data_IF_323471486182
#
_entry.id   IF_323471486182
#
_cell.length_a   1.000
_cell.length_b   1.000
_cell.length_c   1.000
_cell.angle_alpha   90.00
_cell.angle_beta   90.00
_cell.angle_gamma   90.00
#
_symmetry.space_group_name_H-M   'P 1'
#
loop_
_entity.id
_entity.type
_entity.pdbx_description
1 polymer ?
#
# COMPACT_ATOMS: atom_id res chain seq x y z
N UNK A 1 -22.52 -16.68 -3.37
CA UNK A 1 -21.50 -17.30 -4.36
C UNK A 1 -20.20 -16.50 -4.38
N UNK A 2 -19.96 -15.62 -3.81
CA UNK A 2 -18.86 -14.81 -3.62
C UNK A 2 -18.14 -15.18 -2.17
N UNK A 3 -18.56 -15.66 -1.56
CA UNK A 3 -18.02 -15.57 0.03
C UNK A 3 -17.31 -16.62 0.05
N UNK A 4 -15.78 -16.53 0.29
CA UNK A 4 -14.86 -17.28 0.13
C UNK A 4 -14.25 -17.88 -0.94
N UNK A 5 -14.46 -16.83 -2.39
CA UNK A 5 -13.70 -16.88 -3.46
C UNK A 5 -13.20 -15.92 -3.58
N UNK A 6 -11.76 -16.18 -4.19
CA UNK A 6 -11.08 -14.56 -4.39
C UNK A 6 -11.06 -13.39 -4.86
N UNK A 7 -13.12 -13.30 -5.24
CA UNK A 7 -13.58 -11.72 -4.71
C UNK A 7 -13.75 -11.54 -3.38
N UNK A 8 -13.53 -11.83 -2.27
CA UNK A 8 -13.69 -11.60 -1.24
C UNK A 8 -12.04 -10.99 -0.65
N UNK A 9 -10.75 -11.72 -1.03
CA UNK A 9 -9.54 -10.73 -0.98
C UNK A 9 -9.22 -9.52 -1.96
N UNK A 10 -10.40 -9.80 -2.99
CA UNK A 10 -9.70 -8.26 -3.80
C UNK A 10 -10.39 -7.23 -3.02
N UNK A 11 -12.36 -7.19 -2.59
CA UNK A 11 -12.32 -6.35 -1.70
C UNK A 11 -11.56 -6.03 -0.26
N UNK A 12 -11.07 -7.16 -0.01
CA UNK A 12 -10.28 -6.74 1.12
C UNK A 12 -8.92 -5.97 0.86
N UNK A 13 -8.07 -6.25 0.14
CA UNK A 13 -6.76 -5.71 -0.56
C UNK A 13 -7.54 -4.05 -0.91
N UNK A 14 -8.31 -3.81 -1.54
CA UNK A 14 -9.05 -2.60 -2.11
C UNK A 14 -9.63 -1.63 -0.96
N UNK A 15 -10.59 -2.29 -0.17
CA UNK A 15 -11.03 -1.77 1.03
C UNK A 15 -9.81 -1.24 2.37
N UNK A 16 -9.24 -2.74 2.95
CA UNK A 16 -7.65 -2.39 3.87
C UNK A 16 -7.03 -1.64 3.62
N UNK A 17 -6.28 -2.04 2.07
CA UNK A 17 -5.38 -1.21 1.85
C UNK A 17 -5.14 -0.21 1.30
N UNK A 18 -6.17 -0.02 0.56
CA UNK A 18 -6.72 1.21 -0.89
C UNK A 18 -6.94 2.15 0.45
N UNK A 19 -8.10 2.13 0.97
CA UNK A 19 -8.74 3.03 1.88
C UNK A 19 -8.04 3.59 3.11
N UNK A 20 -8.05 2.25 4.01
CA UNK A 20 -7.68 2.32 5.36
C UNK A 20 -6.52 2.19 5.09
N UNK A 21 -5.80 1.67 4.47
CA UNK A 21 -4.34 2.00 4.72
C UNK A 21 -3.15 3.76 4.35
N UNK A 22 -3.86 3.64 3.41
CA UNK A 22 -3.57 4.77 3.15
C UNK A 22 -3.92 6.13 3.47
N UNK A 23 -5.13 5.94 4.12
CA UNK A 23 -5.73 6.82 5.17
C UNK A 23 -4.80 6.74 6.34
N UNK A 24 -3.93 5.76 7.01
CA UNK A 24 -3.65 5.62 7.83
C UNK A 24 -2.39 6.42 8.13
N UNK A 25 -1.24 5.78 6.56
CA UNK A 25 -0.20 6.47 6.02
C UNK A 25 -0.19 8.00 5.99
N UNK A 26 -1.30 8.72 5.41
CA UNK A 26 -1.56 10.25 5.13
C UNK A 26 -1.75 10.29 6.50
N UNK A 27 -2.70 10.36 7.84
CA UNK A 27 -2.70 10.83 9.21
C UNK A 27 -1.59 10.57 9.59
N UNK A 28 -0.60 9.79 9.44
CA UNK A 28 1.00 9.20 10.03
C UNK A 28 1.49 10.36 9.86
N UNK A 29 1.82 11.22 8.44
CA UNK A 29 2.17 11.90 7.89
C UNK A 29 2.10 13.16 8.42
N UNK A 30 0.95 13.25 8.23
CA UNK A 30 -0.05 14.79 8.74
C UNK A 30 0.13 15.15 10.13
N UNK A 31 0.20 13.58 11.35
CA UNK A 31 0.50 14.28 12.57
C UNK A 31 1.85 14.19 12.78
N UNK A 32 3.04 13.73 11.82
CA UNK A 32 4.11 14.21 12.11
C UNK A 32 4.87 15.43 11.50
N UNK A 33 4.10 15.89 10.20
CA UNK A 33 4.22 17.42 10.14
C UNK A 33 3.88 18.45 10.74
N UNK A 34 2.92 17.88 11.86
CA UNK A 34 2.00 18.54 13.15
C UNK A 34 3.36 18.95 14.11
N UNK A 35 3.61 17.78 14.35
CA UNK A 35 4.55 17.09 15.81
C UNK A 35 6.14 17.94 15.37
N UNK A 36 6.57 17.98 14.39
CA UNK A 36 7.50 18.29 13.68
C UNK A 36 7.75 19.33 12.59
N UNK A 37 7.85 20.52 12.91
CA UNK A 37 6.90 21.76 11.46
C UNK A 37 7.97 21.54 10.85
N UNK A 38 9.72 21.44 11.53
CA UNK A 38 10.60 21.88 11.17
C UNK A 38 10.87 20.69 10.16
N UNK A 39 10.25 19.51 9.92
CA UNK A 39 10.59 18.50 9.03
C UNK A 39 10.29 18.12 7.44
N UNK A 40 11.58 18.53 7.20
CA UNK A 40 11.44 18.95 5.27
C UNK A 40 11.06 17.09 4.61
N UNK A 41 9.88 16.83 4.33
CA UNK A 41 9.55 15.48 3.45
C UNK A 41 10.53 15.57 2.35
N UNK A 42 11.17 14.37 1.94
CA UNK A 42 11.41 14.29 0.39
C UNK A 42 10.76 13.91 0.00
N UNK A 43 10.29 14.85 -1.26
CA UNK A 43 9.40 14.64 -2.17
C UNK A 43 9.62 13.33 -3.48
N UNK A 44 10.78 13.44 -3.73
CA UNK A 44 10.99 12.46 -4.36
C UNK A 44 10.68 10.98 -3.82
N UNK A 45 11.35 10.47 -2.67
CA UNK A 45 10.66 9.60 -1.99
C UNK A 45 9.54 9.31 -1.35
N UNK A 46 8.49 10.80 -1.05
CA UNK A 46 7.53 10.35 -0.96
C UNK A 46 6.62 10.11 -2.37
N UNK A 47 6.68 10.84 -3.54
CA UNK A 47 6.02 10.41 -4.56
C UNK A 47 6.40 9.08 -5.12
N UNK A 48 7.37 8.32 -4.92
CA UNK A 48 8.22 7.25 -5.12
C UNK A 48 7.46 6.12 -4.67
N UNK A 49 7.28 6.36 -3.04
CA UNK A 49 6.44 5.87 -2.11
C UNK A 49 4.61 5.69 -2.76
N UNK A 50 4.10 6.47 -2.93
CA UNK A 50 2.68 6.90 -3.62
C UNK A 50 2.75 6.48 -4.83
N UNK A 51 3.46 6.00 -5.53
CA UNK A 51 2.71 5.29 -6.80
C UNK A 51 3.09 4.12 -6.63
N UNK A 52 4.62 3.65 -5.78
CA UNK A 52 4.96 2.11 -6.01
C UNK A 52 3.66 1.63 -4.72
N UNK A 53 2.87 2.29 -3.67
CA UNK A 53 2.00 1.89 -3.25
C UNK A 53 0.84 1.48 -4.22
N UNK A 54 0.55 2.12 -4.43
CA UNK A 54 -0.99 2.39 -5.60
C UNK A 54 -1.07 1.44 -6.79
N UNK A 55 0.45 1.42 -7.23
CA UNK A 55 0.81 0.84 -8.68
C UNK A 55 0.77 -0.79 -8.10
N UNK A 56 1.50 -1.51 -7.24
CA UNK A 56 1.83 -2.45 -6.15
C UNK A 56 0.11 -2.90 -5.98
N UNK A 57 -0.67 -2.53 -5.47
CA UNK A 57 -1.85 -2.40 -5.21
C UNK A 57 -3.01 -3.10 -6.19
N UNK A 58 -2.68 -1.87 -7.34
CA UNK A 58 -3.84 -2.48 -8.54
C UNK A 58 -3.15 -3.25 -9.64
N UNK A 59 -1.97 -4.12 -9.46
CA UNK A 59 -1.42 -5.47 -9.69
C UNK A 59 -1.35 -6.43 -9.44
N UNK A 60 -1.23 -6.50 -7.68
CA UNK A 60 -2.09 -7.36 -7.66
C UNK A 60 -3.80 -7.64 -7.48
N UNK A 61 -4.61 -6.66 -7.77
CA UNK A 61 -5.75 -7.23 -7.77
C UNK A 61 -5.92 -7.31 -9.39
N UNK A 62 -5.54 -6.60 -10.38
CA UNK A 62 -5.81 -6.69 -11.39
C UNK A 62 -5.03 -8.01 -12.09
N UNK A 63 -4.04 -8.07 -12.09
CA UNK A 63 -3.19 -9.65 -12.68
C UNK A 63 -3.43 -10.71 -11.71
N UNK A 64 -4.23 -10.44 -10.50
CA UNK A 64 -4.40 -11.95 -9.84
C UNK A 64 -5.81 -12.02 -9.19
N UNK A 65 -5.55 -11.38 -8.33
CA UNK A 65 -6.62 -11.28 -7.14
C UNK A 65 -8.15 -11.26 -8.18
N UNK A 66 -8.38 -10.73 -8.52
CA UNK A 66 -9.76 -10.24 -9.22
C UNK A 66 -9.62 -11.11 -10.49
N UNK A 67 -8.82 -11.53 -11.59
CA UNK A 67 -9.17 -12.81 -12.20
C UNK A 67 -9.06 -14.14 -11.50
N UNK A 68 -8.46 -14.32 -10.83
CA UNK A 68 -8.95 -15.95 -10.00
C UNK A 68 -10.51 -15.71 -9.50
N UNK A 69 -10.91 -14.58 -8.81
CA UNK A 69 -12.15 -14.36 -8.22
C UNK A 69 -12.93 -14.27 -8.91
N UNK A 70 -12.74 -14.25 -10.75
CA UNK A 70 -13.69 -14.15 -11.89
C UNK A 70 -13.80 -15.62 -12.30
N UNK A 71 -12.87 -16.31 -12.67
CA UNK A 71 -12.90 -17.66 -12.49
C UNK A 71 -13.59 -18.69 -11.63
N UNK A 72 -13.19 -18.07 -10.29
CA UNK A 72 -13.70 -19.06 -9.07
C UNK A 72 -15.49 -19.08 -9.02
N UNK A 73 -15.86 -16.92 -9.35
CA UNK A 73 -17.07 -17.29 -9.49
C UNK A 73 -17.58 -18.05 -10.70
N UNK A 74 -17.66 -18.14 -12.06
CA UNK A 74 -17.73 -19.08 -13.12
C UNK A 74 -18.27 -20.16 -12.66
N UNK A 75 -16.56 -20.61 -11.95
CA UNK A 75 -16.98 -22.04 -11.90
C UNK A 75 -18.02 -22.47 -10.69
N UNK A 76 -18.00 -21.40 -9.83
CA UNK A 76 -19.20 -22.03 -8.99
C UNK A 76 -20.53 -21.43 -8.91
N UNK A 77 -20.83 -21.09 -10.18
CA UNK A 77 -22.11 -21.36 -10.98
C UNK A 77 -22.58 -22.19 -11.69
N UNK A 78 -21.22 -22.58 -12.24
CA UNK A 78 -21.43 -23.93 -13.67
C UNK A 78 -21.19 -25.06 -12.85
N UNK A 79 -20.63 -25.18 -11.73
CA UNK A 79 -20.24 -26.21 -11.51
C UNK A 79 -20.06 -26.78 -9.64
N UNK A 80 -20.73 -25.34 -9.11
CA UNK A 80 -21.00 -25.45 -7.71
C UNK A 80 -19.74 -24.93 -7.30
N UNK A 81 -20.31 -24.53 -5.34
CA UNK A 81 -18.99 -23.76 -5.04
C UNK A 81 -17.59 -24.45 -4.45
N UNK A 82 -18.39 -25.66 -3.67
CA UNK A 82 -17.31 -26.34 -3.42
C UNK A 82 -16.45 -26.84 -4.72
N UNK A 83 -16.13 -27.18 -5.62
CA UNK A 83 -15.63 -27.78 -7.01
C UNK A 83 -14.78 -26.28 -7.34
N UNK A 84 -15.06 -25.28 -7.07
CA UNK A 84 -14.43 -23.99 -7.19
C UNK A 84 -13.46 -23.69 -6.33
N UNK A 85 -13.73 -23.74 -4.90
CA UNK A 85 -12.76 -24.01 -3.79
C UNK A 85 -11.68 -24.99 -3.73
N UNK A 86 -12.15 -26.57 -4.36
CA UNK A 86 -11.39 -27.65 -4.08
C UNK A 86 -10.32 -27.62 -4.70
N UNK A 87 -9.84 -28.52 -4.82
CA UNK A 87 -7.93 -28.41 -4.95
C UNK A 87 -8.11 -29.04 -6.34
N UNK A 88 -8.60 -29.21 -7.41
CA UNK A 88 -8.63 -29.69 -8.66
C UNK A 88 -8.93 -28.33 -9.34
N UNK A 89 -9.85 -27.29 -8.70
CA UNK A 89 -9.73 -26.23 -9.41
C UNK A 89 -8.45 -25.26 -9.52
N UNK A 90 -8.22 -25.02 -8.20
CA UNK A 90 -7.11 -24.56 -7.94
C UNK A 90 -5.80 -25.11 -7.86
N UNK A 91 -5.42 -25.79 -8.18
CA UNK A 91 -4.13 -26.75 -8.77
C UNK A 91 -4.03 -26.17 -10.12
N UNK A 92 -4.76 -25.96 -11.08
CA UNK A 92 -4.67 -25.55 -12.23
C UNK A 92 -3.37 -25.09 -13.01
N UNK A 93 -3.08 -25.21 -13.93
CA UNK A 93 -1.86 -24.60 -14.17
C UNK A 93 -2.29 -23.38 -14.45
N UNK A 94 -2.73 -22.46 -15.05
CA UNK A 94 -3.66 -21.20 -15.35
C UNK A 94 -3.73 -20.69 -14.34
N UNK A 95 -4.32 -21.04 -12.93
CA UNK A 95 -4.32 -20.26 -11.35
C UNK A 95 -3.56 -20.36 -10.88
N UNK A 96 -2.35 -21.26 -10.95
CA UNK A 96 -1.35 -21.28 -10.52
C UNK A 96 -0.34 -20.13 -10.59
N UNK A 97 -0.10 -19.83 -12.30
CA UNK A 97 0.33 -18.90 -12.65
C UNK A 97 0.21 -17.50 -12.30
N UNK A 98 -1.35 -17.21 -12.37
CA UNK A 98 -1.89 -16.00 -11.64
C UNK A 98 -1.66 -15.93 -10.06
N UNK A 99 -1.56 -16.73 -9.73
CA UNK A 99 -1.02 -16.99 -7.96
C UNK A 99 0.41 -16.48 -7.74
N UNK A 100 1.22 -16.59 -8.73
CA UNK A 100 2.75 -16.24 -8.83
C UNK A 100 2.64 -15.21 -9.54
N UNK A 101 1.99 -14.44 -10.26
CA UNK A 101 2.33 -12.94 -11.14
C UNK A 101 2.21 -11.76 -10.03
N UNK A 102 0.86 -12.29 -9.10
CA UNK A 102 0.80 -11.86 -7.68
C UNK A 102 1.90 -11.29 -7.31
N UNK A 103 3.26 -12.29 -6.78
CA UNK A 103 4.45 -11.93 -6.44
C UNK A 103 4.88 -10.21 -6.60
N UNK A 104 4.47 -10.39 -7.80
CA UNK A 104 5.32 -9.07 -8.42
C UNK A 104 5.00 -7.93 -7.81
N UNK A 105 3.40 -8.03 -7.96
CA UNK A 105 2.36 -6.67 -6.95
C UNK A 105 2.96 -6.61 -6.28
N UNK A 106 2.95 -7.85 -5.10
CA UNK A 106 3.35 -7.97 -3.41
C UNK A 106 5.06 -6.65 -3.40
N UNK A 107 5.86 -7.49 -4.36
CA UNK A 107 7.11 -6.51 -4.02
C UNK A 107 7.07 -5.47 -4.35
N UNK A 108 6.74 -5.02 -5.73
CA UNK A 108 6.42 -3.44 -5.50
C UNK A 108 5.42 -2.80 -4.93
N UNK A 109 4.60 -3.03 -4.21
CA UNK A 109 3.79 -2.55 -2.95
C UNK A 109 5.07 -2.72 -1.33
N UNK A 110 5.56 -3.57 -1.55
CA UNK A 110 6.43 -3.40 -0.48
C UNK A 110 7.33 -2.50 -0.55
N UNK A 111 7.78 -2.08 -1.67
CA UNK A 111 9.13 -1.36 -1.70
C UNK A 111 8.28 0.03 -1.46
N UNK A 112 7.22 0.28 -2.29
CA UNK A 112 6.46 1.67 -1.70
C UNK A 112 5.89 1.95 -0.50
N UNK A 113 5.88 0.80 0.44
CA UNK A 113 5.78 0.45 1.87
C UNK A 113 7.02 1.21 2.61
N UNK A 114 7.89 0.32 2.23
CA UNK A 114 9.27 0.72 2.82
C UNK A 114 9.85 1.85 2.71
N UNK A 115 9.68 3.39 1.23
CA UNK A 115 9.92 4.00 1.33
C UNK A 115 9.38 5.33 2.06
N UNK A 116 7.85 4.90 2.11
CA UNK A 116 7.00 5.90 3.54
C UNK A 116 7.67 5.66 4.92
N UNK A 117 7.98 4.36 5.18
CA UNK A 117 7.72 3.91 6.92
C UNK A 117 9.50 4.56 6.91
N UNK A 118 10.64 4.58 5.71
CA UNK A 118 11.71 5.62 6.12
C UNK A 118 11.67 6.63 6.33
N UNK A 119 10.69 7.34 5.51
CA UNK A 119 10.51 8.70 5.64
C UNK A 119 10.00 9.63 7.12
N UNK A 120 8.49 8.52 7.71
CA UNK A 120 8.55 8.63 8.81
C UNK A 120 8.99 7.94 10.20
N UNK A 121 9.99 7.17 9.33
CA UNK A 121 11.46 6.98 11.09
C UNK A 121 12.59 7.95 11.32
N UNK A 122 13.00 7.93 9.71
CA UNK A 122 13.85 9.84 9.64
C UNK A 122 13.24 10.60 10.00
N UNK A 123 12.08 11.17 10.02
CA UNK A 123 10.98 12.36 10.58
C UNK A 123 11.41 11.97 12.45
N UNK A 124 10.57 10.85 12.70
CA UNK A 124 11.19 10.73 14.19
C UNK A 124 12.26 10.54 15.07
N UNK A 125 13.29 10.28 14.18
CA UNK A 125 14.70 9.94 14.91
C UNK A 125 15.59 11.08 14.47
N UNK A 126 15.16 11.41 13.13
CA UNK A 126 15.86 12.76 12.81
C UNK A 126 16.24 13.52 14.21
N UNK A 127 17.55 14.01 14.14
CA UNK A 127 18.09 15.06 14.80
C UNK A 127 17.12 16.15 14.88
N UNK A 128 16.84 16.83 15.68
CA UNK A 128 16.11 17.97 16.00
C UNK A 128 17.09 19.12 15.40
N UNK A 129 17.03 20.14 14.51
CA UNK A 129 17.39 21.07 13.90
C UNK A 129 18.40 21.64 15.91
N UNK A 130 19.25 22.93 15.49
CA UNK A 130 19.37 23.13 16.94
C UNK A 130 18.43 24.26 16.89
N UNK A 131 17.22 24.90 17.58
CA UNK A 131 16.35 25.92 17.58
C UNK A 131 17.32 26.88 17.31
N UNK A 132 17.41 28.19 16.32
CA UNK A 132 17.41 29.25 15.81
C UNK A 132 17.07 29.71 17.73
N UNK A 133 18.06 30.53 18.38
CA UNK A 133 17.51 31.34 19.49
C UNK A 133 16.78 32.82 18.79
N UNK A 134 15.41 32.81 19.45
CA UNK A 134 14.32 33.75 19.10
C UNK A 134 15.13 35.27 19.09
N UNK A 135 16.18 34.88 19.67
CA UNK A 135 16.85 36.80 19.52
C UNK A 135 17.79 36.73 18.61
N UNK A 136 18.13 35.98 17.05
CA UNK A 136 19.24 36.19 16.19
C UNK A 136 18.45 36.73 15.12
N UNK A 137 16.80 36.91 14.96
CA UNK A 137 16.04 37.81 13.93
C UNK A 137 16.17 38.71 13.96
N UNK A 138 15.85 39.59 15.20
CA UNK A 138 16.07 40.89 15.56
C UNK A 138 16.93 42.19 15.48
N UNK A 139 18.26 41.27 15.27
CA UNK A 139 19.70 42.19 15.23
C UNK A 139 19.78 42.27 13.63
N UNK A 140 19.34 41.72 12.60
CA UNK A 140 19.23 41.61 11.51
C UNK A 140 18.76 42.60 10.87
N UNK A 141 17.75 43.10 11.53
CA UNK A 141 16.68 43.91 10.80
C UNK A 141 17.08 45.32 10.96
N UNK A 142 18.16 45.85 11.80
CA UNK A 142 18.78 46.82 12.24
C UNK A 142 19.72 47.69 11.63
N UNK A 143 20.43 46.75 10.51
CA UNK A 143 21.89 47.06 9.66
C UNK A 143 21.14 47.57 8.31
#
# INVERSE_FOLDING_TARGET
>A
YIQGLNTTPVHAHAALFGVYGFLALGFTLLVLRYVRPELQFNERLMKTGFWWLNGGLVLMIATSLLPIGLFQFHASVSEGLWYARGEAFMQQPFIQTLRWVRTFGDVVFIVGALAVAWQVVSGVWGSRAPAVPAGATLAETRR
#
